data_IF_583593892509
#
_entry.id   IF_583593892509
#
_cell.length_a   1.000
_cell.length_b   1.000
_cell.length_c   1.000
_cell.angle_alpha   90.00
_cell.angle_beta   90.00
_cell.angle_gamma   90.00
#
_symmetry.space_group_name_H-M   'P 1'
#
loop_
_entity.id
_entity.type
_entity.pdbx_description
1 polymer ?
#
# COMPACT_ATOMS: atom_id res chain seq x y z
N UNK A 1 0.20 109.53 -11.91
CA UNK A 1 -0.24 108.07 -11.30
C UNK A 1 -0.01 107.25 -12.27
N UNK A 2 0.50 106.02 -11.63
CA UNK A 2 0.45 104.94 -13.10
C UNK A 2 -0.93 104.30 -12.16
N UNK A 3 -1.93 103.37 -13.63
CA UNK A 3 -3.00 102.65 -13.24
C UNK A 3 -2.18 101.60 -12.70
N UNK A 4 -2.71 100.47 -11.61
CA UNK A 4 -2.17 99.22 -11.18
C UNK A 4 -3.20 98.48 -11.80
N UNK A 5 -3.00 98.10 -12.94
CA UNK A 5 -4.24 97.00 -13.59
C UNK A 5 -3.46 95.68 -12.84
N UNK A 6 -4.75 94.95 -12.33
CA UNK A 6 -4.66 93.70 -11.41
C UNK A 6 -4.45 92.74 -12.37
N UNK A 7 -3.78 92.05 -12.93
CA UNK A 7 -4.22 90.52 -13.69
C UNK A 7 -4.37 89.75 -12.93
N UNK A 8 -5.52 89.68 -12.47
CA UNK A 8 -6.42 88.82 -12.28
C UNK A 8 -6.07 87.45 -12.95
N UNK A 9 -5.14 86.55 -12.78
CA UNK A 9 -5.52 85.20 -14.11
C UNK A 9 -6.25 83.90 -13.60
N UNK A 10 -7.70 83.81 -14.10
CA UNK A 10 -8.23 82.82 -13.70
C UNK A 10 -7.92 81.67 -14.32
N UNK A 11 -7.61 81.07 -15.37
CA UNK A 11 -6.85 80.44 -15.93
C UNK A 11 -6.10 79.62 -15.08
N UNK A 12 -4.76 80.16 -14.12
CA UNK A 12 -4.23 79.10 -13.15
C UNK A 12 -5.14 78.26 -12.27
N UNK A 13 -6.13 78.97 -11.81
CA UNK A 13 -7.22 78.49 -10.92
C UNK A 13 -7.62 77.47 -11.21
N UNK A 14 -7.94 77.56 -12.35
CA UNK A 14 -8.98 76.19 -13.23
C UNK A 14 -8.10 74.73 -13.81
N UNK A 15 -7.28 75.66 -13.94
CA UNK A 15 -5.53 74.39 -14.31
C UNK A 15 -5.60 73.28 -13.07
N UNK A 16 -5.58 73.89 -11.61
CA UNK A 16 -5.00 73.44 -10.65
C UNK A 16 -5.60 72.72 -9.90
N UNK A 17 -7.76 72.97 -10.44
CA UNK A 17 -8.63 72.33 -10.03
C UNK A 17 -8.92 70.98 -10.85
N UNK A 18 -8.37 71.15 -11.87
CA UNK A 18 -8.40 70.44 -13.16
C UNK A 18 -7.60 69.15 -12.77
N UNK A 19 -6.44 69.65 -12.36
CA UNK A 19 -5.20 68.74 -12.12
C UNK A 19 -5.75 67.52 -10.68
N UNK A 20 -6.20 68.55 -9.66
CA UNK A 20 -6.67 67.86 -8.29
C UNK A 20 -7.98 67.12 -8.10
N UNK A 21 -8.96 67.51 -9.47
CA UNK A 21 -10.21 66.47 -9.65
C UNK A 21 -9.84 65.01 -10.65
N UNK A 22 -8.30 65.43 -11.14
CA UNK A 22 -8.26 64.60 -12.47
C UNK A 22 -7.53 63.49 -11.47
N UNK A 23 -6.81 63.93 -10.30
CA UNK A 23 -6.16 62.93 -9.01
C UNK A 23 -7.19 62.66 -8.17
N UNK A 24 -8.06 63.22 -7.34
CA UNK A 24 -9.14 62.24 -6.67
C UNK A 24 -10.14 61.59 -7.45
N UNK A 25 -10.10 61.73 -8.79
CA UNK A 25 -11.04 60.51 -9.71
C UNK A 25 -9.82 59.28 -10.02
N UNK A 26 -8.49 59.20 -9.81
CA UNK A 26 -7.44 58.15 -9.94
C UNK A 26 -7.61 57.49 -8.55
N UNK A 27 -7.48 58.18 -7.58
CA UNK A 27 -7.42 57.55 -6.16
C UNK A 27 -8.85 57.02 -5.72
N UNK A 28 -10.04 57.98 -6.05
CA UNK A 28 -11.83 57.17 -6.17
C UNK A 28 -11.43 55.40 -6.99
N UNK A 29 -10.78 55.28 -8.88
CA UNK A 29 -10.76 53.95 -9.34
C UNK A 29 -9.98 53.41 -8.58
N UNK A 30 -8.77 53.58 -7.84
CA UNK A 30 -7.87 52.67 -7.01
C UNK A 30 -8.16 51.87 -5.87
N UNK A 31 -9.49 52.81 -5.21
CA UNK A 31 -10.15 52.19 -4.19
C UNK A 31 -11.05 51.23 -4.39
N UNK A 32 -12.08 51.61 -5.57
CA UNK A 32 -12.45 50.99 -5.94
C UNK A 32 -11.92 49.53 -6.67
N UNK A 33 -11.14 49.64 -7.12
CA UNK A 33 -10.32 48.35 -7.53
C UNK A 33 -10.53 47.45 -6.26
N UNK A 34 -9.27 48.57 -5.62
CA UNK A 34 -8.97 47.42 -3.83
C UNK A 34 -9.98 46.72 -3.31
N UNK A 35 -11.49 47.54 -3.38
CA UNK A 35 -12.62 46.79 -3.06
C UNK A 35 -12.89 45.64 -3.71
N UNK A 36 -13.28 45.79 -5.16
CA UNK A 36 -13.68 44.54 -5.72
C UNK A 36 -12.37 43.20 -5.37
N UNK A 37 -11.12 43.60 -5.67
CA UNK A 37 -10.28 42.67 -4.93
C UNK A 37 -10.11 42.38 -3.75
N UNK A 38 -10.31 42.66 -2.66
CA UNK A 38 -10.48 42.22 -1.23
C UNK A 38 -12.08 41.27 -1.37
N UNK A 39 -13.23 41.68 -2.08
CA UNK A 39 -14.33 40.68 -2.15
C UNK A 39 -13.47 39.35 -2.55
N UNK A 40 -13.06 39.69 -4.02
CA UNK A 40 -12.64 38.16 -4.63
C UNK A 40 -11.55 37.46 -3.91
N UNK A 41 -10.53 38.12 -3.23
CA UNK A 41 -10.28 37.44 -2.00
C UNK A 41 -10.76 36.74 -1.08
N UNK A 42 -12.06 37.08 -0.74
CA UNK A 42 -12.69 37.27 0.80
C UNK A 42 -13.57 35.15 -0.23
N UNK A 43 -14.19 35.69 -1.55
CA UNK A 43 -14.63 34.54 -2.03
C UNK A 43 -13.83 33.62 -1.88
N UNK A 44 -12.72 33.60 -2.63
CA UNK A 44 -11.35 32.77 -2.65
C UNK A 44 -11.28 31.82 -1.59
N UNK A 45 -11.17 32.79 -0.51
CA UNK A 45 -11.15 32.10 0.84
C UNK A 45 -12.08 31.08 1.39
N UNK A 46 -13.00 31.44 1.17
CA UNK A 46 -14.22 30.93 1.22
C UNK A 46 -14.27 29.42 0.43
N UNK A 47 -14.35 29.27 -0.50
CA UNK A 47 -13.77 28.43 -1.74
C UNK A 47 -13.14 27.11 -1.29
N UNK A 48 -11.93 27.70 -0.90
CA UNK A 48 -10.41 27.18 -0.26
C UNK A 48 -10.96 26.45 0.55
N UNK A 49 -11.60 26.93 1.94
CA UNK A 49 -12.05 26.41 3.31
C UNK A 49 -13.37 25.33 2.92
N UNK A 50 -13.74 25.34 2.14
CA UNK A 50 -14.70 24.29 1.82
C UNK A 50 -14.14 23.07 1.00
N UNK A 51 -13.30 23.25 -0.09
CA UNK A 51 -12.39 22.51 -0.57
C UNK A 51 -11.70 21.72 0.82
N UNK A 52 -10.80 22.41 1.64
CA UNK A 52 -9.92 21.57 2.45
C UNK A 52 -10.66 20.85 3.39
N UNK A 53 -12.31 21.24 4.09
CA UNK A 53 -12.96 21.01 4.84
C UNK A 53 -13.90 19.61 3.93
N UNK A 54 -14.17 19.61 2.92
CA UNK A 54 -14.22 18.16 2.01
C UNK A 54 -13.06 17.29 2.28
N UNK A 55 -11.86 17.73 1.56
CA UNK A 55 -10.48 16.50 1.42
C UNK A 55 -10.43 16.25 3.15
N UNK A 56 -10.60 16.64 3.97
CA UNK A 56 -10.51 16.58 5.44
C UNK A 56 -11.71 15.46 5.71
N UNK A 57 -12.65 15.77 5.19
CA UNK A 57 -13.94 14.48 5.66
C UNK A 57 -13.56 13.34 4.95
N UNK A 58 -12.72 13.32 3.65
CA UNK A 58 -12.48 12.26 2.75
C UNK A 58 -11.56 11.53 3.59
N UNK A 59 -10.20 12.24 4.50
CA UNK A 59 -9.54 11.50 5.46
C UNK A 59 -9.46 10.75 6.28
N UNK A 60 -10.51 11.62 6.84
CA UNK A 60 -11.32 10.73 7.93
C UNK A 60 -11.69 9.65 7.33
N UNK A 61 -12.23 9.47 6.68
CA UNK A 61 -13.38 8.42 6.16
C UNK A 61 -12.25 6.81 5.61
N UNK A 62 -11.20 7.72 5.30
CA UNK A 62 -10.13 6.71 4.71
C UNK A 62 -9.12 6.31 5.82
N UNK A 63 -9.33 6.68 7.09
CA UNK A 63 -8.36 6.79 8.62
C UNK A 63 -9.50 5.36 9.22
N UNK A 64 -11.09 5.83 9.06
CA UNK A 64 -11.97 4.85 9.36
C UNK A 64 -11.80 3.96 8.60
N UNK A 65 -11.95 3.46 7.40
CA UNK A 65 -11.98 2.55 6.67
C UNK A 65 -10.71 1.68 6.75
N UNK A 66 -9.41 2.52 6.74
CA UNK A 66 -8.28 1.63 7.32
C UNK A 66 -8.34 0.72 9.02
N UNK A 67 -8.44 1.45 9.53
CA UNK A 67 -8.84 1.01 10.86
C UNK A 67 -9.88 -0.11 11.19
N UNK A 68 -10.91 -0.44 10.19
CA UNK A 68 -11.70 -1.41 10.35
C UNK A 68 -10.72 -2.20 9.57
N UNK A 69 -9.98 -2.00 8.60
CA UNK A 69 -9.03 -3.24 7.61
C UNK A 69 -7.79 -3.78 8.62
N UNK A 70 -7.66 -3.13 9.62
CA UNK A 70 -6.47 -3.18 10.81
C UNK A 70 -7.13 -4.37 11.93
N UNK A 71 -8.63 -3.74 11.97
CA UNK A 71 -8.73 -4.72 13.08
C UNK A 71 -9.52 -6.13 12.64
N UNK A 72 -9.92 -5.99 11.28
CA UNK A 72 -10.06 -7.50 10.83
C UNK A 72 -8.53 -7.71 10.46
N UNK A 73 -7.82 -7.38 9.77
CA UNK A 73 -6.58 -8.21 9.68
C UNK A 73 -5.75 -9.01 11.21
N UNK A 74 -6.36 -8.24 12.29
CA UNK A 74 -5.99 -8.71 13.93
C UNK A 74 -7.12 -10.04 14.22
N UNK A 75 -8.42 -9.90 13.82
CA UNK A 75 -9.04 -11.14 13.77
C UNK A 75 -8.32 -11.87 13.29
N UNK A 76 -8.28 -11.70 11.73
CA UNK A 76 -7.86 -13.14 11.28
C UNK A 76 -6.46 -13.96 11.33
N UNK A 77 -5.38 -12.99 12.35
CA UNK A 77 -4.70 -12.95 13.06
C UNK A 77 -5.00 -13.63 14.26
N UNK A 78 -5.87 -13.62 15.24
CA UNK A 78 -6.52 -14.67 16.11
C UNK A 78 -6.73 -15.76 15.77
N UNK A 79 -7.99 -16.13 14.94
CA UNK A 79 -8.46 -17.00 14.39
C UNK A 79 -6.77 -18.07 13.61
N UNK A 80 -5.94 -17.47 12.72
CA UNK A 80 -4.48 -18.15 12.41
C UNK A 80 -3.94 -18.64 13.64
N UNK A 81 -3.75 -18.09 15.01
CA UNK A 81 -2.93 -18.60 16.09
C UNK A 81 -3.84 -19.40 16.56
N UNK A 82 -5.47 -19.32 16.82
CA UNK A 82 -6.22 -20.51 17.20
C UNK A 82 -6.04 -21.82 16.46
N UNK A 83 -5.80 -21.63 15.34
CA UNK A 83 -5.81 -22.93 13.65
C UNK A 83 -4.18 -23.53 14.25
N UNK A 84 -3.13 -22.26 14.39
CA UNK A 84 -1.75 -23.10 14.49
C UNK A 84 -2.32 -23.78 15.77
N UNK A 85 -2.61 -23.42 17.11
CA UNK A 85 -2.71 -24.34 18.03
C UNK A 85 -3.29 -25.23 18.08
N UNK A 86 -4.36 -25.68 17.66
CA UNK A 86 -5.13 -26.83 17.17
C UNK A 86 -4.25 -27.92 16.88
N UNK A 87 -3.96 -26.87 15.40
CA UNK A 87 -2.93 -27.95 14.67
C UNK A 87 -1.24 -28.59 15.56
N UNK A 88 -0.68 -27.83 16.35
CA UNK A 88 0.34 -28.02 16.91
C UNK A 88 -0.23 -29.53 18.14
N UNK A 89 -1.48 -28.96 18.95
CA UNK A 89 -1.91 -29.91 19.63
C UNK A 89 -2.32 -31.29 19.17
N UNK A 90 -2.97 -31.36 17.52
CA UNK A 90 -3.07 -32.24 17.08
C UNK A 90 -2.01 -33.10 16.38
N UNK A 91 -0.96 -32.83 16.13
CA UNK A 91 0.71 -33.27 16.22
C UNK A 91 0.97 -33.82 17.74
N UNK A 92 0.50 -32.91 18.84
CA UNK A 92 1.42 -33.55 19.99
C UNK A 92 0.89 -34.79 20.34
N UNK A 93 -1.17 -34.55 20.29
CA UNK A 93 -1.70 -36.40 20.34
C UNK A 93 -1.63 -37.67 19.42
N UNK A 94 -1.15 -37.30 17.99
CA UNK A 94 -0.28 -38.13 17.23
C UNK A 94 1.30 -38.65 18.14
N UNK A 95 1.85 -38.11 18.21
CA UNK A 95 2.87 -38.09 18.90
C UNK A 95 2.57 -39.21 20.39
N UNK A 96 1.71 -39.05 20.80
CA UNK A 96 1.07 -39.74 22.32
C UNK A 96 1.01 -40.67 21.30
N UNK A 97 0.21 -41.18 20.35
CA UNK A 97 -0.31 -42.80 20.36
C UNK A 97 0.75 -43.64 19.53
N UNK A 98 1.45 -43.10 18.66
CA UNK A 98 3.06 -44.01 18.72
C UNK A 98 3.36 -44.47 19.60
N UNK A 99 3.10 -43.70 21.21
CA UNK A 99 3.45 -44.33 22.16
C UNK A 99 3.18 -45.50 22.83
N UNK A 100 2.94 -46.10 22.08
CA UNK A 100 2.62 -47.94 22.54
C UNK A 100 3.53 -48.62 22.74
N UNK A 101 4.12 -49.30 23.77
CA UNK A 101 5.02 -50.42 23.94
C UNK A 101 5.21 -51.30 23.33
N UNK A 102 5.66 -51.48 22.70
CA UNK A 102 6.21 -52.97 21.83
C UNK A 102 6.20 -54.34 22.66
N UNK A 103 5.61 -54.44 23.34
CA UNK A 103 6.13 -55.60 23.76
C UNK A 103 6.69 -57.61 23.17
N UNK A 104 8.00 -57.30 23.18
CA UNK A 104 8.44 -58.39 22.42
C UNK A 104 9.22 -59.18 23.60
N UNK A 105 8.41 -60.62 24.45
CA UNK A 105 8.87 -61.29 23.73
C UNK A 105 9.58 -61.99 22.46
N UNK A 106 10.45 -62.88 22.36
CA UNK A 106 10.28 -64.53 22.76
C UNK A 106 11.72 -65.03 23.64
N UNK A 107 11.39 -65.91 24.66
CA UNK A 107 11.38 -67.47 24.51
C UNK A 107 12.88 -67.49 24.64
N UNK A 108 13.97 -67.99 25.63
CA UNK A 108 15.41 -68.73 25.61
C UNK A 108 15.79 -69.83 25.20
N UNK A 109 16.39 -70.18 23.85
CA UNK A 109 17.13 -71.70 23.65
C UNK A 109 18.17 -71.29 23.71
N UNK A 110 19.14 -71.96 24.37
CA UNK A 110 20.58 -72.26 24.49
C UNK A 110 21.44 -72.84 23.38
N UNK A 111 23.05 -72.43 23.28
CA UNK A 111 24.33 -73.38 23.66
C UNK A 111 25.14 -72.67 23.04
N UNK A 112 26.59 -72.82 23.61
CA UNK A 112 27.71 -71.96 23.56
C UNK A 112 28.49 -72.42 22.34
N UNK A 113 29.87 -71.07 22.12
CA UNK A 113 30.81 -71.68 21.48
C UNK A 113 31.50 -70.44 20.66
N UNK A 114 31.89 -69.29 21.37
CA UNK A 114 33.56 -69.40 21.54
C UNK A 114 33.79 -69.09 20.00
N UNK A 115 34.16 -68.05 20.40
CA UNK A 115 35.47 -67.05 19.36
C UNK A 115 35.64 -65.56 19.75
N UNK A 116 36.59 -65.66 19.93
CA UNK A 116 37.40 -64.10 20.47
C UNK A 116 37.42 -62.66 19.83
N UNK A 117 37.21 -61.33 20.60
CA UNK A 117 37.49 -59.85 19.92
C UNK A 117 39.05 -59.33 19.72
N UNK A 118 39.18 -59.10 19.30
CA UNK A 118 38.66 -56.77 18.74
C UNK A 118 38.84 -56.46 18.34
N UNK A 119 38.42 -55.21 18.42
CA UNK A 119 37.73 -53.81 17.44
C UNK A 119 39.22 -53.55 16.97
N UNK A 120 39.24 -52.43 15.70
CA UNK A 120 38.22 -51.16 15.28
C UNK A 120 38.56 -49.95 14.73
N UNK A 121 37.87 -49.76 14.87
CA UNK A 121 37.66 -48.11 13.45
C UNK A 121 37.65 -48.54 12.00
N UNK A 122 37.69 -47.63 11.31
CA UNK A 122 36.68 -46.34 11.02
C UNK A 122 35.60 -46.02 10.17
N UNK A 123 35.49 -45.38 9.98
CA UNK A 123 35.70 -43.10 9.93
C UNK A 123 34.28 -42.79 10.49
N UNK A 124 34.55 -41.23 11.09
CA UNK A 124 33.70 -40.32 11.60
C UNK A 124 33.22 -39.69 9.98
N UNK A 125 32.10 -39.69 10.08
CA UNK A 125 31.70 -38.66 9.29
C UNK A 125 30.89 -37.14 10.10
N UNK A 126 32.04 -36.55 10.09
CA UNK A 126 31.66 -34.53 10.71
C UNK A 126 30.43 -34.08 10.03
N UNK A 127 29.74 -33.88 10.65
CA UNK A 127 28.51 -33.13 10.54
C UNK A 127 28.93 -31.50 11.00
N UNK A 128 29.15 -30.39 10.39
CA UNK A 128 29.49 -28.94 10.21
C UNK A 128 28.18 -28.30 11.59
N UNK A 129 28.73 -28.31 12.62
CA UNK A 129 27.92 -27.49 13.55
C UNK A 129 27.94 -25.91 13.17
N UNK A 130 26.57 -25.06 13.18
CA UNK A 130 26.66 -24.40 13.12
C UNK A 130 26.08 -23.40 14.35
N UNK A 131 27.09 -22.23 14.89
CA UNK A 131 26.89 -21.37 16.07
C UNK A 131 25.24 -20.72 15.83
N UNK A 132 24.11 -20.89 16.83
CA UNK A 132 23.49 -19.79 17.26
C UNK A 132 23.62 -18.71 17.74
N UNK A 133 23.84 -17.75 17.56
CA UNK A 133 23.47 -16.20 18.20
C UNK A 133 22.07 -15.88 18.49
N UNK A 134 22.32 -15.81 19.69
CA UNK A 134 21.23 -15.39 20.32
C UNK A 134 21.66 -13.69 20.81
N UNK A 135 20.64 -12.88 20.26
CA UNK A 135 20.01 -11.98 20.49
C UNK A 135 19.54 -11.23 20.67
N UNK A 136 19.36 -10.32 22.15
CA UNK A 136 18.45 -10.27 23.09
C UNK A 136 17.70 -9.19 23.00
N UNK A 137 15.80 -9.14 23.02
CA UNK A 137 15.52 -8.61 22.88
C UNK A 137 15.05 -7.56 23.93
N UNK A 138 15.46 -5.85 23.25
CA UNK A 138 15.84 -4.74 24.28
C UNK A 138 14.31 -4.24 24.88
N UNK A 139 14.19 -4.58 26.14
CA UNK A 139 12.93 -3.90 27.28
C UNK A 139 13.16 -2.89 26.79
N UNK A 140 11.79 -1.81 27.16
CA UNK A 140 11.82 -0.53 27.66
C UNK A 140 10.69 -0.20 28.58
N UNK A 141 11.00 0.38 29.16
CA UNK A 141 9.68 0.48 30.35
C UNK A 141 8.93 1.51 29.99
N UNK A 142 7.68 1.54 29.87
CA UNK A 142 6.85 2.59 30.05
C UNK A 142 6.83 3.26 31.89
N UNK A 143 6.57 4.50 32.00
CA UNK A 143 6.70 4.94 33.14
C UNK A 143 4.99 5.44 33.95
N UNK A 144 5.02 5.62 35.18
CA UNK A 144 3.74 5.37 35.28
C UNK A 144 2.97 6.72 36.10
N UNK A 145 1.88 7.27 35.56
CA UNK A 145 1.14 8.08 36.65
C UNK A 145 0.09 8.62 35.84
N UNK A 146 -1.60 8.75 36.06
CA UNK A 146 -2.32 8.30 37.40
C UNK A 146 -3.85 9.28 37.54
N UNK A 147 -4.51 9.58 38.81
CA UNK A 147 -4.89 8.43 39.47
C UNK A 147 -6.14 8.60 39.67
N UNK A 148 -6.85 6.95 39.52
CA UNK A 148 -7.81 7.01 40.74
C UNK A 148 -9.59 7.46 40.68
N UNK A 149 -10.89 6.99 40.73
CA UNK A 149 -11.56 7.10 41.39
C UNK A 149 -12.81 5.49 41.07
N UNK A 150 -13.69 5.87 42.29
CA UNK A 150 -14.18 5.26 43.02
C UNK A 150 -16.12 5.39 43.77
N UNK A 151 -16.64 4.74 43.80
CA UNK A 151 -17.16 3.19 44.16
C UNK A 151 -17.77 2.83 43.28
N UNK A 152 -18.82 1.32 43.26
CA UNK A 152 -19.59 1.00 44.06
C UNK A 152 -19.79 -0.45 43.47
N UNK A 153 -20.42 -1.60 44.32
CA UNK A 153 -21.46 -1.96 45.05
C UNK A 153 -23.01 -2.11 44.03
N UNK A 154 -23.55 -3.17 44.91
CA UNK A 154 -23.84 -4.39 45.28
C UNK A 154 -24.29 -5.34 44.14
N UNK A 155 -24.56 -6.68 44.88
CA UNK A 155 -25.19 -7.94 44.13
C UNK A 155 -26.49 -8.33 44.65
N UNK A 156 -27.46 -8.89 44.00
CA UNK A 156 -28.03 -9.94 44.01
C UNK A 156 -28.51 -10.86 42.58
N UNK A 157 -29.12 -12.39 43.03
CA UNK A 157 -29.05 -13.72 43.44
C UNK A 157 -29.78 -14.46 42.77
N UNK A 158 -28.98 -15.66 42.37
CA UNK A 158 -29.60 -16.85 41.85
C UNK A 158 -31.16 -17.17 41.10
N UNK A 159 -31.10 -18.03 40.29
CA UNK A 159 -32.16 -19.29 40.19
C UNK A 159 -32.64 -18.98 38.68
N UNK A 160 -32.97 -20.25 37.90
CA UNK A 160 -32.82 -21.45 37.97
C UNK A 160 -32.70 -22.04 36.43
N UNK A 161 -32.41 -23.28 36.70
CA UNK A 161 -32.39 -23.92 35.23
C UNK A 161 -33.14 -25.19 35.92
N UNK A 162 -34.14 -26.18 35.13
CA UNK A 162 -33.69 -26.60 33.67
C UNK A 162 -35.45 -26.53 32.83
N UNK A 163 -35.11 -26.65 31.61
CA UNK A 163 -35.82 -27.79 30.80
C UNK A 163 -35.79 -27.52 29.23
N UNK A 164 -35.72 -27.97 28.54
CA UNK A 164 -36.05 -28.45 27.38
C UNK A 164 -35.00 -28.19 25.99
N UNK A 165 -34.47 -29.48 25.89
CA UNK A 165 -33.75 -30.02 24.37
C UNK A 165 -34.90 -29.14 23.42
N UNK A 166 -33.88 -28.47 22.56
CA UNK A 166 -34.49 -28.28 21.18
C UNK A 166 -33.06 -27.90 20.42
N UNK A 167 -32.61 -28.88 19.30
CA UNK A 167 -31.56 -28.84 18.56
C UNK A 167 -32.01 -27.79 17.33
N UNK A 168 -31.11 -26.66 17.29
CA UNK A 168 -30.94 -25.69 15.65
C UNK A 168 -30.61 -26.46 15.02
N UNK A 169 -31.95 -26.91 14.18
CA UNK A 169 -31.43 -27.85 13.17
C UNK A 169 -30.70 -27.17 11.90
N UNK A 170 -29.07 -26.37 11.34
CA UNK A 170 -28.75 -26.71 10.20
C UNK A 170 -28.67 -27.31 9.90
N UNK A 171 -27.98 -27.55 8.14
CA UNK A 171 -28.25 -25.96 7.69
C UNK A 171 -28.78 -26.12 6.06
N UNK A 172 -29.42 -24.87 6.33
CA UNK A 172 -30.00 -24.11 5.26
C UNK A 172 -29.18 -22.90 5.09
N UNK A 173 -28.82 -21.87 5.77
CA UNK A 173 -27.66 -20.29 5.90
C UNK A 173 -26.63 -20.64 5.08
N UNK A 174 -25.75 -22.00 5.79
CA UNK A 174 -24.49 -22.00 5.06
C UNK A 174 -24.36 -22.33 3.83
N UNK A 175 -25.59 -22.87 3.08
CA UNK A 175 -25.38 -22.90 1.39
C UNK A 175 -26.05 -21.56 0.63
N UNK A 176 -26.94 -20.81 1.66
CA UNK A 176 -27.08 -19.61 1.00
C UNK A 176 -25.72 -18.44 0.87
N UNK A 177 -24.91 -18.65 2.03
CA UNK A 177 -24.17 -17.51 2.42
C UNK A 177 -22.80 -18.16 0.94
N UNK A 178 -22.85 -19.92 1.07
CA UNK A 178 -21.87 -20.69 -0.06
C UNK A 178 -22.00 -19.83 -1.29
N UNK A 179 -23.52 -19.88 -1.61
CA UNK A 179 -23.82 -19.43 -3.38
C UNK A 179 -23.65 -18.34 -3.51
N UNK A 180 -23.78 -17.27 -2.39
CA UNK A 180 -23.60 -15.75 -3.18
C UNK A 180 -21.99 -15.25 -2.83
N UNK A 181 -20.97 -16.32 -2.10
CA UNK A 181 -20.17 -16.30 -2.39
C UNK A 181 -19.48 -16.78 -4.01
N UNK A 182 -20.48 -17.83 -4.12
CA UNK A 182 -19.96 -18.15 -6.07
C UNK A 182 -19.85 -17.51 -6.66
N UNK A 183 -21.49 -16.55 -6.58
CA UNK A 183 -21.72 -15.77 -7.53
C UNK A 183 -20.61 -14.01 -7.54
N UNK A 184 -20.20 -13.83 -6.35
CA UNK A 184 -19.33 -12.89 -6.38
C UNK A 184 -17.70 -13.10 -6.87
N UNK A 185 -17.83 -14.98 -6.61
CA UNK A 185 -16.85 -15.25 -7.60
C UNK A 185 -16.69 -15.35 -9.21
N UNK A 186 -18.32 -15.43 -9.11
CA UNK A 186 -18.02 -15.56 -10.70
C UNK A 186 -18.29 -14.22 -11.67
N UNK A 187 -18.83 -12.61 -10.70
CA UNK A 187 -18.53 -11.65 -11.15
C UNK A 187 -17.27 -10.59 -11.10
N UNK A 188 -16.47 -11.94 -9.80
CA UNK A 188 -14.71 -11.68 -10.29
C UNK A 188 -14.40 -12.38 -11.50
N UNK A 189 -14.97 -12.98 -12.31
CA UNK A 189 -14.43 -13.73 -13.63
C UNK A 189 -14.54 -12.50 -15.37
N UNK A 190 -15.12 -11.87 -14.31
CA UNK A 190 -14.46 -10.36 -15.61
C UNK A 190 -13.02 -10.33 -15.90
N UNK A 191 -12.61 -10.33 -16.80
CA UNK A 191 -10.77 -10.72 -17.21
C UNK A 191 -10.40 -10.24 -16.28
N UNK A 192 -9.75 -10.70 -15.16
CA UNK A 192 -8.78 -9.73 -14.68
C UNK A 192 -7.13 -9.30 -15.53
N UNK A 193 -7.36 -8.41 -15.47
CA UNK A 193 -6.29 -7.74 -15.85
C UNK A 193 -4.69 -8.17 -15.43
N UNK A 194 -4.06 -8.30 -17.24
CA UNK A 194 -2.50 -8.93 -16.82
C UNK A 194 -1.87 -7.85 -15.71
N UNK A 195 -2.15 -6.51 -15.36
CA UNK A 195 -1.17 -6.04 -14.81
C UNK A 195 -2.27 -5.39 -13.59
N UNK A 196 -3.28 -6.27 -13.47
CA UNK A 196 -3.88 -5.56 -12.17
C UNK A 196 -3.15 -5.34 -10.55
N UNK A 197 -3.21 -4.87 -10.13
CA UNK A 197 -2.76 -4.17 -8.90
C UNK A 197 -1.35 -4.31 -9.08
N UNK A 198 -0.69 -4.60 -10.07
CA UNK A 198 1.25 -4.35 -10.28
C UNK A 198 1.33 -3.25 -9.72
N UNK A 199 2.51 -2.70 -9.60
CA UNK A 199 3.49 -1.68 -9.23
C UNK A 199 4.20 -1.66 -10.30
N UNK A 200 4.17 -0.52 -11.40
CA UNK A 200 5.01 -0.66 -12.37
C UNK A 200 6.01 0.98 -12.64
N UNK A 201 7.17 1.00 -11.79
CA UNK A 201 7.92 2.10 -11.81
C UNK A 201 8.75 2.45 -13.71
N UNK A 202 8.01 3.21 -13.86
CA UNK A 202 9.11 3.88 -15.31
C UNK A 202 10.09 5.18 -15.07
N UNK A 203 11.07 4.45 -15.64
CA UNK A 203 12.43 5.28 -15.79
C UNK A 203 12.32 6.14 -17.67
N UNK A 204 12.76 7.15 -17.31
CA UNK A 204 12.42 8.08 -19.32
C UNK A 204 13.57 9.56 -18.67
N UNK A 205 14.79 9.19 -19.65
CA UNK A 205 15.72 10.19 -19.83
C UNK A 205 14.91 11.44 -19.99
N UNK A 206 13.99 11.38 -21.16
CA UNK A 206 13.45 12.45 -21.73
C UNK A 206 11.97 12.76 -21.16
N UNK A 207 11.41 12.13 -20.85
CA UNK A 207 10.17 12.30 -20.27
C UNK A 207 9.14 12.08 -21.52
N UNK A 208 9.46 11.40 -22.20
CA UNK A 208 8.49 11.07 -23.64
C UNK A 208 7.19 11.01 -24.09
N UNK A 209 6.42 11.93 -24.64
CA UNK A 209 4.85 11.00 -24.58
C UNK A 209 4.39 9.99 -24.64
N UNK A 210 5.62 9.15 -25.59
CA UNK A 210 5.41 7.51 -25.14
C UNK A 210 5.46 7.06 -24.00
N UNK A 211 6.04 7.32 -22.94
CA UNK A 211 5.83 6.83 -21.29
C UNK A 211 4.57 7.64 -20.44
N UNK A 212 4.08 8.53 -21.24
CA UNK A 212 2.64 9.57 -20.29
C UNK A 212 1.70 8.41 -21.12
N UNK A 213 2.13 7.93 -22.40
CA UNK A 213 1.01 6.72 -22.83
C UNK A 213 0.95 5.70 -22.74
N UNK A 214 2.39 5.30 -21.96
CA UNK A 214 2.39 4.00 -21.67
C UNK A 214 1.59 3.95 -19.95
N UNK A 215 2.06 5.12 -19.66
CA UNK A 215 1.30 5.15 -17.90
C UNK A 215 -0.22 5.10 -18.16
N UNK A 216 -1.11 5.94 -19.07
CA UNK A 216 -2.36 5.93 -19.35
C UNK A 216 -2.64 4.35 -19.52
N UNK A 217 -1.87 4.04 -20.45
CA UNK A 217 -2.69 2.38 -20.44
C UNK A 217 -2.71 1.27 -19.38
N UNK A 218 -0.98 1.67 -18.89
CA UNK A 218 -1.41 0.63 -17.62
C UNK A 218 -2.14 1.04 -16.40
N UNK A 219 -2.60 2.23 -16.11
CA UNK A 219 -3.52 2.37 -14.91
C UNK A 219 -4.92 2.36 -15.45
N UNK A 220 -5.31 2.35 -16.67
CA UNK A 220 -6.85 1.63 -17.59
C UNK A 220 -6.75 0.23 -17.22
N UNK A 221 -5.81 -0.41 -17.48
CA UNK A 221 -5.23 -1.38 -17.02
C UNK A 221 -5.07 -2.36 -15.38
N UNK A 222 -5.30 -1.40 -15.26
CA UNK A 222 -5.41 -1.43 -12.98
C UNK A 222 -4.04 -1.55 -12.56
N UNK A 223 -2.68 -1.17 -13.20
CA UNK A 223 -1.80 -1.14 -12.64
C UNK A 223 -1.32 0.20 -11.69
N UNK A 224 -0.51 0.44 -11.16
CA UNK A 224 -0.18 1.63 -10.19
C UNK A 224 0.73 1.49 -10.42
N UNK A 225 1.12 3.00 -11.34
CA UNK A 225 2.08 3.91 -11.79
C UNK A 225 2.62 5.13 -10.85
N UNK A 226 3.88 4.90 -10.05
CA UNK A 226 4.00 6.08 -9.20
C UNK A 226 4.55 7.40 -9.48
N UNK A 227 3.68 7.99 -10.78
CA UNK A 227 4.58 9.07 -11.55
C UNK A 227 6.07 8.23 -12.47
N UNK A 228 6.44 9.27 -13.70
CA UNK A 228 7.43 8.59 -14.56
C UNK A 228 8.75 9.34 -13.95
N UNK A 229 9.91 8.76 -13.46
CA UNK A 229 11.16 8.85 -13.08
C UNK A 229 11.69 9.49 -14.27
N UNK A 230 12.33 10.82 -13.84
CA UNK A 230 13.39 11.59 -15.23
C UNK A 230 14.62 12.18 -14.95
N UNK A 231 14.38 12.12 -13.17
CA UNK A 231 15.64 12.81 -12.24
C UNK A 231 16.90 11.72 -12.35
N UNK A 232 17.92 12.23 -12.15
CA UNK A 232 19.19 11.46 -11.70
C UNK A 232 19.53 10.18 -12.47
N UNK A 233 18.44 10.20 -14.14
CA UNK A 233 18.68 9.00 -14.40
C UNK A 233 20.28 9.26 -15.71
N UNK A 234 20.93 8.05 -15.80
CA UNK A 234 21.53 8.42 -17.27
C UNK A 234 21.39 9.00 -18.47
N UNK A 235 21.91 9.66 -19.03
CA UNK A 235 22.17 10.25 -20.41
C UNK A 235 21.42 9.94 -21.24
N UNK A 236 22.19 8.03 -21.39
CA UNK A 236 21.86 6.80 -22.63
C UNK A 236 21.92 5.75 -21.38
N UNK A 237 20.57 5.27 -22.06
CA UNK A 237 20.21 3.76 -21.72
C UNK A 237 19.34 3.05 -22.11
N UNK A 238 19.24 1.91 -22.77
CA UNK A 238 18.27 1.09 -23.88
C UNK A 238 17.28 0.87 -23.04
N UNK A 239 16.34 0.77 -23.76
CA UNK A 239 14.86 0.75 -23.64
C UNK A 239 14.78 -0.54 -23.11
N UNK A 240 14.18 -1.31 -21.77
CA UNK A 240 14.11 -2.47 -21.68
C UNK A 240 13.41 -2.17 -20.25
N UNK A 241 12.81 -3.40 -19.70
CA UNK A 241 11.69 -4.57 -18.90
C UNK A 241 13.08 -4.77 -18.43
N UNK A 242 11.93 -4.86 -16.53
CA UNK A 242 12.98 -5.56 -15.10
C UNK A 242 11.50 -6.16 -14.80
N UNK A 243 11.80 -7.32 -14.32
CA UNK A 243 11.10 -8.09 -13.56
C UNK A 243 11.57 -9.05 -12.21
N UNK A 244 11.28 -8.95 -11.00
CA UNK A 244 11.60 -9.58 -9.75
C UNK A 244 11.39 -11.20 -9.34
N UNK A 245 9.83 -11.41 -9.69
CA UNK A 245 9.69 -12.63 -9.48
C UNK A 245 9.43 -13.72 -11.06
N UNK A 246 9.45 -14.60 -10.96
CA UNK A 246 9.52 -15.31 -11.83
C UNK A 246 7.99 -15.44 -12.52
N UNK A 247 7.37 -15.69 -11.41
CA UNK A 247 5.71 -15.12 -12.17
C UNK A 247 5.12 -14.31 -12.62
N UNK A 248 5.50 -12.81 -12.45
CA UNK A 248 5.77 -11.47 -13.26
C UNK A 248 6.00 -11.60 -14.82
N UNK A 249 6.69 -12.60 -14.89
CA UNK A 249 7.11 -12.61 -16.17
C UNK A 249 6.23 -12.56 -17.62
N UNK A 250 4.66 -12.84 -17.52
CA UNK A 250 4.02 -12.71 -18.54
C UNK A 250 3.59 -11.49 -18.71
N UNK A 251 3.50 -10.65 -17.06
CA UNK A 251 3.01 -9.17 -17.07
C UNK A 251 4.57 -8.12 -18.05
N UNK A 252 5.76 -8.87 -17.54
CA UNK A 252 6.94 -8.24 -18.30
C UNK A 252 6.63 -8.00 -19.77
N UNK A 253 6.40 -9.32 -20.17
CA UNK A 253 5.93 -9.32 -21.47
C UNK A 253 5.57 -8.92 -22.37
N UNK A 254 4.05 -9.08 -21.81
CA UNK A 254 2.85 -7.62 -22.06
C UNK A 254 2.86 -6.25 -22.30
N UNK A 255 3.81 -5.83 -20.94
CA UNK A 255 4.19 -4.33 -21.02
C UNK A 255 5.21 -4.31 -21.91
N UNK A 256 5.90 -5.24 -22.23
CA UNK A 256 6.53 -4.97 -23.52
C UNK A 256 6.41 -4.48 -24.79
N UNK A 257 5.72 -5.76 -25.03
CA UNK A 257 4.29 -5.76 -26.30
C UNK A 257 3.15 -4.04 -26.39
N UNK A 258 3.40 -3.46 -25.35
CA UNK A 258 2.62 -2.32 -25.56
C UNK A 258 3.42 -1.14 -25.49
N UNK A 259 4.66 -1.48 -25.15
CA UNK A 259 5.52 0.24 -25.48
C UNK A 259 5.95 -0.54 -27.13
N UNK A 260 6.26 -1.41 -26.88
CA UNK A 260 6.36 -1.62 -28.44
C UNK A 260 5.52 -1.21 -29.79
N UNK A 261 4.49 -1.29 -29.45
CA UNK A 261 3.59 -0.63 -30.25
C UNK A 261 3.82 0.75 -30.32
N UNK A 262 3.58 1.45 -29.07
CA UNK A 262 3.25 3.23 -28.79
C UNK A 262 4.67 3.80 -29.65
N UNK A 263 5.95 2.58 -29.58
CA UNK A 263 7.17 3.62 -29.89
C UNK A 263 7.42 3.46 -31.68
N UNK A 264 6.49 2.37 -31.86
CA UNK A 264 6.16 1.53 -33.52
C UNK A 264 4.96 3.29 -33.70
N UNK A 265 4.15 3.35 -33.44
CA UNK A 265 3.14 4.66 -33.57
C UNK A 265 4.05 5.69 -33.81
N UNK A 266 4.96 6.06 -32.74
CA UNK A 266 5.61 7.40 -32.70
C UNK A 266 6.58 7.09 -33.65
N UNK A 267 6.68 6.21 -34.71
CA UNK A 267 7.78 6.10 -35.59
C UNK A 267 9.02 6.50 -35.23
N UNK A 268 9.21 5.81 -34.06
CA UNK A 268 10.78 5.16 -33.03
C UNK A 268 11.49 4.39 -33.97
N UNK A 269 12.20 4.29 -34.92
CA UNK A 269 13.25 3.79 -35.85
C UNK A 269 12.98 1.79 -35.38
N UNK A 270 12.05 1.09 -35.67
CA UNK A 270 11.59 -0.14 -35.04
C UNK A 270 12.86 -1.26 -35.37
N UNK A 271 13.71 -1.04 -36.38
CA UNK A 271 14.58 -1.83 -36.72
C UNK A 271 15.02 -2.50 -35.54
N UNK A 272 15.61 -1.91 -34.55
CA UNK A 272 16.63 -2.19 -33.37
C UNK A 272 15.94 -2.28 -32.13
N UNK A 273 14.22 -1.95 -32.00
CA UNK A 273 13.57 -2.55 -30.58
C UNK A 273 12.96 -3.76 -30.52
N UNK A 274 14.07 -4.81 -30.58
CA UNK A 274 13.39 -5.52 -29.42
C UNK A 274 13.86 -5.38 -28.18
N UNK A 275 12.90 -5.12 -27.12
CA UNK A 275 12.64 -4.47 -25.82
C UNK A 275 13.23 -5.84 -24.80
N UNK A 276 14.41 -5.93 -24.50
CA UNK A 276 15.06 -6.89 -23.60
C UNK A 276 13.56 -6.74 -22.01
N UNK A 277 13.35 -8.02 -22.14
CA UNK A 277 12.52 -8.91 -20.84
C UNK A 277 13.56 -9.40 -19.37
N UNK A 278 14.06 -8.69 -18.57
CA UNK A 278 15.10 -9.26 -17.95
C UNK A 278 14.56 -9.47 -16.49
N UNK A 279 14.70 -10.93 -16.47
CA UNK A 279 14.72 -11.50 -14.72
C UNK A 279 15.82 -11.11 -13.83
N UNK A 280 15.31 -10.30 -12.36
CA UNK A 280 16.54 -9.93 -11.93
C UNK A 280 15.54 -10.20 -10.52
N UNK A 281 16.29 -11.51 -10.12
CA UNK A 281 16.17 -12.14 -8.64
C UNK A 281 16.58 -11.24 -7.41
N UNK A 282 15.33 -10.14 -6.10
CA UNK A 282 15.64 -9.44 -5.52
C UNK A 282 14.17 -9.91 -4.58
N UNK A 283 14.74 -10.80 -3.86
CA UNK A 283 13.76 -11.02 -2.42
C UNK A 283 13.24 -9.98 -1.47
N UNK A 284 13.81 -8.41 -1.80
CA UNK A 284 13.36 -7.13 -1.11
C UNK A 284 12.37 -6.61 -1.76
N UNK A 285 11.54 -7.03 -3.20
CA UNK A 285 10.65 -6.69 -3.29
C UNK A 285 9.59 -7.69 -3.66
N UNK A 286 8.21 -6.87 -3.24
CA UNK A 286 7.42 -7.89 -3.75
C UNK A 286 6.71 -8.29 -4.75
N UNK A 287 5.69 -9.20 -4.65
CA UNK A 287 5.34 -10.09 -6.32
C UNK A 287 4.47 -8.63 -7.06
N UNK A 288 3.90 -8.87 -8.15
CA UNK A 288 3.86 -7.40 -8.92
C UNK A 288 4.61 -6.30 -9.00
N UNK A 289 5.82 -6.34 -8.65
CA UNK A 289 6.59 -4.91 -9.54
C UNK A 289 7.56 -5.00 -10.63
N UNK A 290 7.04 -4.60 -11.62
CA UNK A 290 7.96 -3.55 -12.58
C UNK A 290 8.97 -3.00 -12.88
N UNK A 291 10.19 -2.48 -13.34
CA UNK A 291 10.79 -1.41 -14.15
C UNK A 291 10.98 -1.69 -15.39
N UNK A 292 10.05 -0.29 -15.73
CA UNK A 292 10.22 -0.17 -17.55
C UNK A 292 11.52 0.75 -17.52
N UNK A 293 12.28 0.76 -18.35
CA UNK A 293 13.27 1.98 -18.61
C UNK A 293 13.15 1.99 -20.02
N UNK A 294 12.61 3.50 -20.20
CA UNK A 294 12.65 4.25 -21.65
C UNK A 294 13.73 4.97 -21.98
N UNK A 295 14.31 4.03 -22.69
CA UNK A 295 15.67 4.38 -23.39
C UNK A 295 15.69 5.31 -24.88
N UNK A 296 17.10 5.65 -25.56
CA UNK A 296 17.36 7.04 -25.91
C UNK A 296 16.94 6.35 -27.36
#
# INVERSE_FOLDING_TARGET
MPKSDMIENPDYSDEVKGRLLHELASMKKQSVFSLLFAIICVVVMVFLFYKLRESNRELTRAKEKLARQNDLLEDQKVVLTNFKNELDAWRMSLLEVDSIPIQLEPEVVMMPGEAAMPAGAEPVLERPTMPVQSNKPRVRSPQTSGPVQSEDNDPWVQGSLPQAVQQPSEPMVAQQAQTQHYELKKQGSASRSICFGYIIYIQDAKAREASKELQKMLKEKGAIVPAIQSRNLPRSFRTSIKYFHQEDERAAQWVSKILRGILKERGVNVRTTDIPVTYVSNAKVSLGQLEVWVGN
#
